data_IF_650864973507
#
_entry.id   IF_650864973507
#
_cell.length_a   1.000
_cell.length_b   1.000
_cell.length_c   1.000
_cell.angle_alpha   90.00
_cell.angle_beta   90.00
_cell.angle_gamma   90.00
#
_symmetry.space_group_name_H-M   'P 1'
#
loop_
_entity.id
_entity.type
_entity.pdbx_description
1 polymer ?
#
# COMPACT_ATOMS: atom_id res chain seq x y z
N UNK A 1 41.70 7.25 -16.27
CA UNK A 1 41.46 6.32 -15.15
C UNK A 1 40.36 7.15 -13.90
N UNK A 2 39.99 7.81 -14.08
CA UNK A 2 39.58 9.13 -12.78
C UNK A 2 37.83 9.59 -12.89
N UNK A 3 38.04 9.47 -14.91
CA UNK A 3 36.23 10.29 -15.13
C UNK A 3 35.21 8.89 -14.73
N UNK A 4 35.68 7.50 -14.66
CA UNK A 4 34.61 6.54 -14.28
C UNK A 4 34.46 6.65 -12.86
N UNK A 5 35.17 7.07 -11.85
CA UNK A 5 34.50 6.46 -10.36
C UNK A 5 33.97 7.60 -10.13
N UNK A 6 33.77 9.14 -10.77
CA UNK A 6 32.69 9.92 -10.50
C UNK A 6 31.70 9.89 -10.73
N UNK A 7 31.31 8.80 -11.62
CA UNK A 7 30.02 8.25 -12.19
C UNK A 7 29.85 7.41 -11.34
N UNK A 8 30.41 6.37 -11.01
CA UNK A 8 30.40 5.57 -10.24
C UNK A 8 29.83 5.74 -8.75
N UNK A 9 30.30 6.99 -8.64
CA UNK A 9 30.04 7.66 -6.53
C UNK A 9 28.61 8.38 -7.28
N UNK A 10 28.13 8.91 -8.37
CA UNK A 10 26.90 9.53 -8.44
C UNK A 10 25.76 8.43 -8.34
N UNK A 11 26.15 7.65 -9.19
CA UNK A 11 25.24 5.96 -9.13
C UNK A 11 24.55 5.52 -8.02
N UNK A 12 25.46 5.33 -7.20
CA UNK A 12 25.76 4.83 -5.92
C UNK A 12 24.98 5.93 -5.09
N UNK A 13 25.33 7.38 -5.24
CA UNK A 13 24.61 8.05 -4.14
C UNK A 13 22.67 8.47 -4.59
N UNK A 14 22.44 8.42 -6.01
CA UNK A 14 21.15 7.79 -6.43
C UNK A 14 20.39 7.13 -5.92
N UNK A 15 21.05 5.62 -5.73
CA UNK A 15 20.71 4.57 -5.40
C UNK A 15 20.16 4.52 -3.44
N UNK A 16 21.41 5.44 -3.25
CA UNK A 16 21.02 5.62 -1.43
C UNK A 16 19.93 6.26 -1.72
N UNK A 17 19.62 7.58 -1.93
CA UNK A 17 18.42 8.60 -1.94
C UNK A 17 17.52 7.66 -2.88
N UNK A 18 17.64 7.05 -3.68
CA UNK A 18 15.87 5.96 -3.52
C UNK A 18 15.64 4.86 -2.60
N UNK A 19 16.77 4.30 -1.74
CA UNK A 19 16.49 3.47 -0.74
C UNK A 19 16.42 3.95 0.27
N UNK A 20 16.28 5.02 0.66
CA UNK A 20 16.04 5.99 2.14
C UNK A 20 14.77 6.71 1.70
N UNK A 21 14.26 7.03 0.36
CA UNK A 21 12.82 7.85 -0.23
C UNK A 21 12.24 6.04 0.17
N UNK A 22 12.64 5.13 0.02
CA UNK A 22 11.63 3.90 -0.13
C UNK A 22 11.13 3.99 1.60
N UNK A 23 12.39 3.64 2.15
CA UNK A 23 12.42 3.22 3.61
C UNK A 23 11.29 4.28 4.35
N UNK A 24 11.56 5.27 4.28
CA UNK A 24 10.53 6.42 4.41
C UNK A 24 8.96 6.64 4.24
N UNK A 25 8.52 5.61 3.42
CA UNK A 25 7.53 5.43 2.59
C UNK A 25 6.89 4.09 3.30
N UNK A 26 7.77 3.05 3.65
CA UNK A 26 7.10 2.21 4.95
C UNK A 26 7.06 2.45 5.70
N UNK A 27 7.92 3.31 6.87
CA UNK A 27 7.90 3.59 7.94
C UNK A 27 6.21 4.76 8.28
N UNK A 28 5.18 4.83 7.21
CA UNK A 28 4.48 6.00 7.15
C UNK A 28 3.15 5.55 6.63
N UNK A 29 3.25 3.94 6.86
CA UNK A 29 1.88 3.07 6.60
C UNK A 29 1.47 2.78 7.88
N UNK A 30 0.45 3.55 7.90
CA UNK A 30 -0.20 3.35 9.69
C UNK A 30 -1.77 3.03 9.13
N UNK A 31 -2.05 1.63 9.27
CA UNK A 31 -3.12 1.07 9.83
C UNK A 31 -4.38 1.80 10.83
N UNK A 32 -4.83 2.77 9.78
CA UNK A 32 -6.08 3.59 10.71
C UNK A 32 -7.02 2.66 11.45
N UNK A 33 -7.82 3.13 12.21
CA UNK A 33 -8.94 2.23 13.10
C UNK A 33 -9.93 2.45 12.00
N UNK A 34 -10.34 3.49 11.06
CA UNK A 34 -11.50 3.76 10.08
C UNK A 34 -10.87 2.62 9.03
N UNK A 35 -9.76 2.31 8.82
CA UNK A 35 -9.65 1.45 7.54
C UNK A 35 -10.16 0.06 8.02
N UNK A 36 -10.21 -0.47 9.16
CA UNK A 36 -9.89 -1.68 10.01
C UNK A 36 -12.01 -1.81 10.21
N UNK A 37 -12.40 -0.94 10.49
CA UNK A 37 -13.61 -0.78 10.50
C UNK A 37 -14.18 -0.94 9.55
N UNK A 38 -13.77 -0.32 8.30
CA UNK A 38 -14.87 -0.44 6.99
C UNK A 38 -13.80 -1.96 6.09
N UNK A 39 -13.32 -2.41 6.43
CA UNK A 39 -12.76 -3.95 6.61
C UNK A 39 -13.70 -5.22 7.61
N UNK A 40 -13.94 -4.72 8.69
CA UNK A 40 -15.26 -5.75 9.49
C UNK A 40 -16.24 -5.36 9.39
N UNK A 41 -16.98 -4.04 8.64
CA UNK A 41 -18.19 -4.21 7.87
C UNK A 41 -18.43 -4.87 6.50
N UNK A 42 -17.38 -4.55 5.59
CA UNK A 42 -17.55 -5.49 4.27
C UNK A 42 -17.14 -6.92 4.81
N UNK A 43 -16.66 -7.37 5.82
CA UNK A 43 -16.04 -8.76 5.97
C UNK A 43 -17.53 -9.08 6.86
N UNK A 44 -18.21 -8.50 7.07
CA UNK A 44 -19.64 -9.13 8.13
C UNK A 44 -20.96 -9.46 6.60
N UNK A 45 -20.73 -8.70 6.01
CA UNK A 45 -21.55 -8.33 4.65
C UNK A 45 -21.21 -9.84 3.60
N UNK A 46 -20.04 -10.24 3.98
CA UNK A 46 -19.49 -11.45 2.81
C UNK A 46 -19.33 -12.48 3.79
N UNK A 47 -19.77 -12.26 4.93
CA UNK A 47 -19.66 -13.62 5.77
C UNK A 47 -20.72 -15.14 5.12
N UNK A 48 -21.97 -14.48 5.14
CA UNK A 48 -23.13 -15.54 4.50
C UNK A 48 -22.93 -15.97 3.31
N UNK A 49 -21.84 -15.60 2.17
CA UNK A 49 -21.15 -16.03 1.15
C UNK A 49 -19.77 -16.48 1.13
N UNK A 50 -19.24 -15.82 1.98
CA UNK A 50 -17.50 -16.55 1.47
C UNK A 50 -17.17 -16.54 2.99
N UNK A 51 -16.52 -17.31 3.17
CA UNK A 51 -15.55 -17.50 4.52
C UNK A 51 -14.53 -16.91 4.50
N UNK A 52 -14.52 -16.21 6.07
CA UNK A 52 -13.93 -15.31 6.24
C UNK A 52 -12.08 -14.91 6.49
N UNK A 53 -11.69 -16.62 5.62
CA UNK A 53 -10.20 -16.48 5.13
C UNK A 53 -9.67 -15.91 4.09
N UNK A 54 -11.02 -15.87 3.19
CA UNK A 54 -10.44 -15.83 1.32
C UNK A 54 -10.80 -14.07 1.63
N UNK A 55 -11.29 -13.18 2.96
CA UNK A 55 -11.16 -11.65 2.84
C UNK A 55 -9.59 -11.51 3.27
N UNK A 56 -9.19 -11.25 2.55
CA UNK A 56 -7.78 -9.99 2.84
C UNK A 56 -7.94 -8.62 2.45
N UNK A 57 -6.80 -7.99 3.25
CA UNK A 57 -6.53 -6.38 2.84
C UNK A 57 -5.37 -6.49 3.33
N UNK A 58 -5.06 -5.35 1.85
CA UNK A 58 -3.92 -4.83 2.07
C UNK A 58 -3.70 -3.15 2.36
N UNK A 59 -2.82 -2.71 3.33
CA UNK A 59 -2.69 -1.41 3.35
C UNK A 59 -1.33 -0.70 2.37
N UNK A 60 -1.71 0.47 2.36
CA UNK A 60 -1.27 0.87 1.04
C UNK A 60 -0.74 2.46 1.77
N UNK A 61 0.46 3.38 1.43
CA UNK A 61 0.27 4.73 2.53
C UNK A 61 -0.86 5.45 1.48
N UNK A 62 -1.63 5.35 0.58
CA UNK A 62 -2.70 6.17 0.06
C UNK A 62 -4.02 5.30 -0.12
N UNK A 63 -4.38 4.36 0.27
CA UNK A 63 -5.51 3.42 -0.09
C UNK A 63 -5.50 2.19 1.01
N UNK A 64 -6.89 1.63 1.44
CA UNK A 64 -6.88 0.39 1.92
C UNK A 64 -7.80 -0.59 1.44
N UNK A 65 -7.38 -1.14 0.75
CA UNK A 65 -7.47 -2.60 -0.24
C UNK A 65 -7.97 -3.59 0.36
N UNK A 66 -9.39 -4.08 0.16
CA UNK A 66 -9.84 -5.21 0.63
C UNK A 66 -10.07 -6.16 -0.61
N UNK A 67 -9.88 -7.49 -0.45
CA UNK A 67 -9.04 -8.28 -1.53
C UNK A 67 -9.77 -9.76 -1.18
N UNK A 68 -10.96 -9.93 -2.13
CA UNK A 68 -11.42 -11.78 -2.02
C UNK A 68 -10.33 -12.58 -2.94
N UNK A 69 -9.66 -13.96 -2.02
CA UNK A 69 -9.07 -14.67 -2.91
C UNK A 69 -7.47 -14.12 -3.29
N UNK A 70 -7.20 -13.02 -2.51
CA UNK A 70 -6.28 -12.48 -3.29
C UNK A 70 -6.20 -12.01 -4.48
N UNK A 71 -7.43 -11.99 -5.10
CA UNK A 71 -7.24 -11.69 -7.06
C UNK A 71 -7.10 -9.69 -6.57
N UNK A 72 -5.77 -9.42 -7.04
CA UNK A 72 -5.74 -8.27 -6.97
C UNK A 72 -6.39 -7.27 -8.23
N UNK A 73 -6.64 -7.82 -9.44
CA UNK A 73 -7.02 -7.34 -10.58
C UNK A 73 -8.79 -7.15 -10.28
N UNK A 74 -9.32 -7.78 -9.25
CA UNK A 74 -10.96 -7.24 -8.70
C UNK A 74 -11.02 -7.61 -7.38
N UNK A 75 -10.63 -5.98 -6.50
CA UNK A 75 -10.26 -5.41 -5.57
C UNK A 75 -12.30 -5.76 -5.31
N UNK A 76 -12.59 -5.84 -3.76
CA UNK A 76 -14.37 -5.96 -3.41
C UNK A 76 -14.44 -4.74 -3.43
N UNK A 77 -13.79 -3.50 -1.94
CA UNK A 77 -13.81 -2.74 -1.89
C UNK A 77 -12.41 -1.75 -1.45
N UNK A 78 -12.54 -0.30 -1.75
CA UNK A 78 -11.17 0.25 -1.79
C UNK A 78 -11.74 1.59 -0.81
N UNK A 79 -10.81 1.75 -0.05
CA UNK A 79 -10.78 3.06 0.97
C UNK A 79 -9.57 4.18 0.46
N UNK A 80 -9.87 5.42 0.19
CA UNK A 80 -9.20 6.34 -0.17
C UNK A 80 -8.70 7.40 1.43
N UNK A 81 -8.21 7.17 2.22
CA UNK A 81 -8.08 7.04 3.66
C UNK A 81 -7.11 9.03 3.95
N UNK A 82 -6.59 9.13 2.70
CA UNK A 82 -5.79 10.66 2.60
C UNK A 82 -7.02 11.64 2.70
N UNK A 83 -6.82 12.58 3.30
CA UNK A 83 -7.52 14.32 3.53
C UNK A 83 -7.58 14.82 2.00
N UNK A 84 -7.30 14.33 0.70
CA UNK A 84 -7.36 15.00 -0.56
C UNK A 84 -7.80 14.15 -0.79
N UNK A 85 -9.25 14.53 -1.86
CA UNK A 85 -9.33 13.35 -3.09
C UNK A 85 -8.62 13.59 -3.90
N UNK A 86 -8.29 12.80 -4.22
CA UNK A 86 -7.69 12.51 -5.86
C UNK A 86 -8.66 13.50 -6.79
N UNK A 87 -8.27 14.27 -7.53
CA UNK A 87 -9.29 14.67 -8.71
C UNK A 87 -8.83 13.55 -9.56
N UNK A 88 -10.02 13.02 -10.14
CA UNK A 88 -9.47 12.43 -11.21
C UNK A 88 -9.15 13.44 -12.55
#
# INVERSE_FOLDING_TARGET
MTLTLLSAMDFKDQVRKLSERVARRKDNIQTTKEGLEGFFIVRSFLRPKISAHRITFRDTLSCFVIFLDDNNRRPVAGFILTARPKSI
#
